data_IF_902343040599
#
_entry.id   IF_902343040599
#
_cell.length_a   1.000
_cell.length_b   1.000
_cell.length_c   1.000
_cell.angle_alpha   90.00
_cell.angle_beta   90.00
_cell.angle_gamma   90.00
#
_symmetry.space_group_name_H-M   'P 1'
#
loop_
_entity.id
_entity.type
_entity.pdbx_description
1 polymer ?
#
# COMPACT_ATOMS: atom_id res chain seq x y z
N UNK A 1 1.21 -0.49 -18.32
CA UNK A 1 1.18 -1.67 -17.19
C UNK A 1 0.02 -0.81 -16.18
N UNK A 2 -0.81 -1.73 -15.94
CA UNK A 2 -1.67 -1.50 -15.00
C UNK A 2 -1.17 -1.66 -13.81
N UNK A 3 -0.28 -1.91 -13.40
CA UNK A 3 0.22 -2.01 -12.17
C UNK A 3 -0.30 -0.61 -10.91
N UNK A 4 0.22 -1.09 -9.83
CA UNK A 4 -0.30 0.39 -8.79
C UNK A 4 1.15 0.53 -8.21
N UNK A 5 0.88 1.23 -6.65
CA UNK A 5 2.17 1.46 -5.92
C UNK A 5 2.37 0.57 -5.04
N UNK A 6 1.72 -0.64 -4.58
CA UNK A 6 1.53 -1.66 -3.32
C UNK A 6 3.01 -2.40 -3.04
N UNK A 7 3.51 -2.52 -4.38
CA UNK A 7 5.12 -2.88 -4.41
C UNK A 7 5.80 -2.40 -4.41
N UNK A 8 5.73 -0.90 -4.79
CA UNK A 8 7.07 0.00 -4.60
C UNK A 8 6.81 0.91 -2.87
N UNK A 9 5.55 0.91 -2.55
CA UNK A 9 5.87 1.07 -1.01
C UNK A 9 6.26 0.01 -0.18
N UNK A 10 5.69 -0.99 -0.47
CA UNK A 10 5.82 -2.56 0.03
C UNK A 10 7.99 -2.42 0.46
N UNK A 11 8.35 -2.51 -0.74
CA UNK A 11 9.36 -2.26 -0.84
C UNK A 11 10.56 -1.72 -0.10
N UNK A 12 9.92 -0.16 -0.27
CA UNK A 12 10.43 0.99 0.71
C UNK A 12 10.20 0.78 1.97
N UNK A 13 9.53 -0.27 2.31
CA UNK A 13 9.23 -0.45 3.83
C UNK A 13 9.96 -1.93 4.03
N UNK A 14 10.83 -2.58 3.46
CA UNK A 14 11.73 -3.44 3.72
C UNK A 14 10.38 -4.45 3.77
N UNK A 15 9.33 -4.83 2.92
CA UNK A 15 8.45 -5.93 3.90
C UNK A 15 8.17 -6.75 2.70
N UNK A 16 8.29 -8.14 2.75
CA UNK A 16 8.27 -9.30 2.29
C UNK A 16 6.60 -8.78 1.78
N UNK A 17 6.17 -10.07 0.44
CA UNK A 17 4.76 -10.15 -0.15
C UNK A 17 4.01 -10.77 1.19
N UNK A 18 4.52 -12.08 1.49
CA UNK A 18 4.33 -12.96 2.73
C UNK A 18 4.35 -11.69 4.14
N UNK A 19 4.77 -10.91 4.32
CA UNK A 19 4.74 -10.13 5.49
C UNK A 19 3.76 -9.17 5.49
N UNK A 20 3.35 -8.80 4.57
CA UNK A 20 2.55 -7.60 4.11
C UNK A 20 0.92 -8.73 3.82
N UNK A 21 1.06 -9.66 3.32
CA UNK A 21 -0.20 -10.85 3.25
C UNK A 21 -0.97 -11.06 4.84
N UNK A 22 0.40 -11.47 5.55
CA UNK A 22 0.38 -11.69 7.20
C UNK A 22 -0.52 -10.38 7.64
N UNK A 23 0.33 -9.13 7.57
CA UNK A 23 0.04 -7.99 8.16
C UNK A 23 -1.72 -7.89 7.69
N UNK A 24 -2.00 -8.00 6.54
CA UNK A 24 -3.03 -7.10 5.81
C UNK A 24 -4.06 -8.84 6.34
N UNK A 25 -4.09 -9.73 6.71
CA UNK A 25 -4.88 -10.81 6.84
C UNK A 25 -5.14 -11.55 5.31
N UNK A 26 -4.26 -11.21 4.47
CA UNK A 26 -5.00 -11.63 3.14
C UNK A 26 -3.52 -13.03 2.58
N UNK A 27 -4.27 -13.76 1.89
CA UNK A 27 -3.24 -14.66 1.11
C UNK A 27 -1.89 -13.76 0.40
N UNK A 28 -0.76 -14.73 0.21
CA UNK A 28 0.09 -14.80 -0.78
C UNK A 28 -0.31 -14.03 -2.07
N UNK A 29 -0.74 -14.52 -2.61
CA UNK A 29 -1.37 -14.79 -3.97
C UNK A 29 -2.17 -13.25 -4.06
N UNK A 30 -2.79 -13.38 -3.21
CA UNK A 30 -4.11 -11.97 -3.11
C UNK A 30 -3.25 -11.05 -3.55
N UNK A 31 -1.41 -11.25 -2.83
CA UNK A 31 -1.00 -9.95 -2.38
C UNK A 31 -0.46 -9.61 -4.60
N UNK A 32 0.16 -10.86 -5.15
CA UNK A 32 0.39 -11.59 -5.79
C UNK A 32 -0.36 -10.77 -7.04
N UNK A 33 -1.56 -10.76 -7.03
CA UNK A 33 -2.78 -10.36 -8.02
C UNK A 33 -2.85 -8.81 -7.91
N UNK A 34 -2.94 -8.44 -6.91
CA UNK A 34 -3.04 -6.95 -6.52
C UNK A 34 -1.84 -6.15 -6.78
N UNK A 35 -0.39 -6.72 -6.59
CA UNK A 35 0.72 -6.01 -7.40
C UNK A 35 0.65 -5.92 -8.83
N UNK A 36 0.29 -7.17 -9.33
CA UNK A 36 0.05 -7.50 -10.78
C UNK A 36 -1.05 -6.32 -11.33
N UNK A 37 -1.78 -5.75 -10.47
CA UNK A 37 -2.94 -4.63 -11.24
C UNK A 37 -4.42 -5.38 -11.21
N UNK A 38 -4.05 -6.45 -10.94
CA UNK A 38 -5.57 -6.85 -10.52
C UNK A 38 -6.84 -6.23 -10.09
N UNK A 39 -7.60 -6.59 -10.25
CA UNK A 39 -8.74 -5.36 -9.61
C UNK A 39 -9.42 -6.32 -8.41
N UNK A 40 -9.06 -5.72 -7.41
CA UNK A 40 -9.97 -6.01 -5.87
C UNK A 40 -10.30 -5.50 -5.44
N UNK A 41 -11.17 -6.22 -4.20
CA UNK A 41 -12.38 -5.19 -3.39
C UNK A 41 -11.64 -4.04 -2.70
N UNK A 42 -12.69 -3.29 -2.75
CA UNK A 42 -12.36 -2.03 -1.49
C UNK A 42 -12.35 -3.01 -0.19
N UNK A 43 -13.02 -3.82 0.18
CA UNK A 43 -12.18 -4.42 1.54
C UNK A 43 -10.94 -4.81 1.40
N UNK A 44 -9.97 -5.28 0.62
CA UNK A 44 -8.95 -5.89 0.43
C UNK A 44 -7.75 -4.67 0.61
N UNK A 45 -8.57 -3.63 -0.63
CA UNK A 45 -7.68 -2.19 -0.46
C UNK A 45 -7.54 -1.84 0.70
N UNK A 46 -8.63 -1.58 1.29
CA UNK A 46 -8.29 -1.05 2.54
C UNK A 46 -7.57 -1.73 4.01
N UNK A 47 -7.82 -3.39 3.75
CA UNK A 47 -6.25 -4.34 4.64
C UNK A 47 -5.23 -3.78 4.03
N UNK A 48 -4.83 -4.10 2.69
CA UNK A 48 -4.02 -3.28 2.25
C UNK A 48 -2.93 -1.95 3.34
N UNK A 49 -3.99 -1.35 2.50
CA UNK A 49 -3.64 -0.10 3.31
C UNK A 49 -2.75 0.23 4.83
N UNK A 50 -4.27 -0.73 5.27
CA UNK A 50 -3.88 -0.47 6.80
C UNK A 50 -2.53 -1.28 7.20
N UNK A 51 -2.21 -2.49 6.47
CA UNK A 51 -1.32 -2.83 6.80
C UNK A 51 0.14 -2.07 6.27
N UNK A 52 0.19 -1.50 5.50
CA UNK A 52 1.42 -0.62 5.19
C UNK A 52 1.46 0.73 6.15
N UNK A 53 0.24 0.74 6.82
CA UNK A 53 0.31 2.22 7.41
C UNK A 53 -0.22 3.55 7.12
N UNK A 54 -1.11 3.19 6.15
CA UNK A 54 -1.52 4.27 5.24
C UNK A 54 -3.16 4.06 5.74
N UNK A 55 -3.82 5.43 5.33
CA UNK A 55 -4.74 5.86 5.31
C UNK A 55 -5.43 5.55 4.61
N UNK A 56 -7.32 5.21 4.21
CA UNK A 56 -7.78 4.74 3.56
C UNK A 56 -8.09 6.05 2.23
N UNK A 57 -7.74 7.07 3.00
CA UNK A 57 -7.95 8.60 1.89
C UNK A 57 -6.49 8.19 0.62
N UNK A 58 -5.89 7.15 1.02
CA UNK A 58 -4.57 7.20 0.12
C UNK A 58 -4.72 5.99 -0.84
N UNK A 59 -6.20 5.89 -0.73
CA UNK A 59 -6.09 4.63 -2.13
C UNK A 59 -5.65 5.04 -3.38
N UNK A 60 -6.29 6.30 -3.70
CA UNK A 60 -5.76 6.61 -4.78
C UNK A 60 -4.33 6.35 -5.46
N UNK A 61 -3.53 7.42 -4.77
CA UNK A 61 -2.02 7.16 -4.42
C UNK A 61 -1.68 5.89 -4.57
N UNK A 62 -2.44 4.81 -3.88
CA UNK A 62 -1.57 3.15 -3.52
C UNK A 62 -2.03 2.61 -4.98
N UNK A 63 -3.37 2.55 -4.99
CA UNK A 63 -3.80 1.87 -6.14
C UNK A 63 -4.32 2.29 -7.46
N UNK A 64 -3.90 3.89 -7.69
CA UNK A 64 -3.99 4.44 -8.91
C UNK A 64 -2.55 4.14 -9.55
N UNK A 65 -2.10 4.81 -10.70
CA UNK A 65 -0.98 5.49 -11.04
C UNK A 65 -0.04 6.79 -10.87
N UNK A 66 -0.97 7.46 -9.58
CA UNK A 66 -0.24 8.76 -9.31
C UNK A 66 0.86 8.14 -8.51
N UNK A 67 1.80 9.10 -8.48
CA UNK A 67 3.21 9.36 -7.73
C UNK A 67 3.27 8.89 -6.40
N UNK A 68 3.95 8.04 -5.52
CA UNK A 68 3.98 8.13 -3.80
C UNK A 68 4.81 8.50 -3.47
N UNK A 69 5.40 9.22 -4.17
CA UNK A 69 6.98 9.80 -3.22
C UNK A 69 6.38 11.21 -2.12
N UNK A 70 5.33 11.60 -2.19
CA UNK A 70 4.89 12.15 -1.25
C UNK A 70 4.60 11.37 0.12
N UNK A 71 3.91 10.19 -0.15
CA UNK A 71 3.12 9.10 0.67
C UNK A 71 4.69 8.45 1.54
N UNK A 72 6.08 8.20 0.59
CA UNK A 72 7.68 7.69 1.25
C UNK A 72 7.84 8.17 1.97
N UNK A 73 7.62 10.11 1.35
CA UNK A 73 8.47 11.27 2.71
C UNK A 73 7.72 11.55 3.95
N UNK A 74 6.48 11.33 3.75
CA UNK A 74 5.58 11.53 4.85
C UNK A 74 5.31 10.16 6.05
N UNK A 75 6.22 9.23 5.64
CA UNK A 75 6.46 8.44 6.75
C UNK A 75 8.06 9.00 7.68
N UNK A 76 8.63 9.44 7.18
CA UNK A 76 9.50 10.65 8.21
C UNK A 76 9.06 11.39 8.96
N UNK A 77 7.81 11.37 8.53
CA UNK A 77 7.41 12.53 9.27
C UNK A 77 6.61 13.38 9.82
N UNK A 78 6.50 13.34 9.62
CA UNK A 78 6.53 13.50 10.16
C UNK A 78 5.39 13.56 10.46
N UNK A 79 5.34 13.71 10.54
CA UNK A 79 4.65 13.39 11.37
C UNK A 79 4.40 14.51 11.54
N UNK A 80 4.68 15.45 11.51
CA UNK A 80 3.65 16.25 12.03
C UNK A 80 2.85 16.71 11.51
N UNK A 81 2.62 16.97 10.68
CA UNK A 81 2.26 17.33 10.84
C UNK A 81 1.15 17.14 10.82
N UNK A 82 1.23 16.76 11.33
CA UNK A 82 0.34 16.59 10.80
C UNK A 82 -0.23 16.72 11.60
N UNK A 83 -0.44 16.80 11.50
CA UNK A 83 -0.80 16.87 11.90
C UNK A 83 -1.59 17.10 11.58
N UNK A 84 -1.23 17.53 11.55
CA UNK A 84 -2.72 17.91 11.68
C UNK A 84 -2.96 17.41 11.33
#
# INVERSE_FOLDING_TARGET
MASNNVRRIREALMMSKAELARKAGLSTLTIDRVEAGKTCRLDTKRKILHALGLRVSDKDSVFGDRPVDHLLASHHGDSMAGGS
#
